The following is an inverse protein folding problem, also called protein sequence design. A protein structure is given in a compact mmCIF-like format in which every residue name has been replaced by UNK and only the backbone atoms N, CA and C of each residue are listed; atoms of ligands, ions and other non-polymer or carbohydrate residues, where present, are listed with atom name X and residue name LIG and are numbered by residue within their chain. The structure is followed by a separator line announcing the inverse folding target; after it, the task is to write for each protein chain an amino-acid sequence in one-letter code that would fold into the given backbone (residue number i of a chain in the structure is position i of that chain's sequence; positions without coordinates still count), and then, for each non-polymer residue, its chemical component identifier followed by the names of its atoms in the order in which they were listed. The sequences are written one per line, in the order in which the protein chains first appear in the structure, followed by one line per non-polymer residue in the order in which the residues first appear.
data_IF_463921536529
#
_entry.id   IF_463921536529
#
_cell.length_a   1.000
_cell.length_b   1.000
_cell.length_c   1.000
_cell.angle_alpha   90.00
_cell.angle_beta   90.00
_cell.angle_gamma   90.00
#
_symmetry.space_group_name_H-M   'P 1'
#
loop_
_entity.id
_entity.type
_entity.pdbx_description
1 polymer ?
#
# COMPACT_ATOMS: atom_id res chain seq x y z
N UNK A 1 -1.33 -29.17 -13.83
CA UNK A 1 -1.84 -29.03 -15.24
C UNK A 1 -0.95 -30.30 -15.65
N UNK A 2 0.03 -30.39 -15.28
CA UNK A 2 0.84 -32.05 -16.08
C UNK A 2 0.53 -33.02 -15.37
N UNK A 3 0.40 -32.89 -13.51
CA UNK A 3 0.23 -34.00 -12.56
C UNK A 3 -1.13 -33.03 -11.26
N UNK A 4 -1.60 -33.83 -11.33
CA UNK A 4 -3.11 -33.58 -10.46
C UNK A 4 -2.71 -33.90 -9.00
N UNK A 5 -2.62 -34.75 -8.91
CA UNK A 5 -2.17 -35.36 -7.69
C UNK A 5 -0.93 -35.16 -6.93
N UNK A 6 0.09 -34.43 -7.66
CA UNK A 6 1.35 -34.62 -7.14
C UNK A 6 1.35 -33.14 -6.06
N UNK A 7 1.11 -33.42 -4.74
CA UNK A 7 1.60 -32.03 -3.96
C UNK A 7 2.98 -31.15 -4.36
N UNK A 8 3.75 -31.50 -4.70
CA UNK A 8 4.77 -31.07 -5.20
C UNK A 8 4.75 -29.95 -6.52
N UNK A 9 4.31 -30.37 -7.13
CA UNK A 9 4.10 -30.29 -8.53
C UNK A 9 3.15 -29.14 -8.68
N UNK A 10 2.20 -28.93 -7.98
CA UNK A 10 1.10 -27.95 -7.24
C UNK A 10 1.29 -26.92 -6.87
N UNK A 11 2.65 -27.30 -5.81
CA UNK A 11 3.06 -26.16 -4.61
C UNK A 11 3.94 -25.58 -5.48
N UNK A 12 4.53 -25.92 -6.46
CA UNK A 12 5.95 -24.98 -7.89
C UNK A 12 5.16 -24.43 -9.08
N UNK A 13 4.01 -25.41 -9.49
CA UNK A 13 3.67 -24.68 -10.91
C UNK A 13 2.25 -24.59 -10.59
N UNK A 14 1.64 -24.57 -9.73
CA UNK A 14 -0.28 -24.65 -9.29
C UNK A 14 -0.21 -22.58 -9.29
N UNK A 15 -1.09 -22.27 -9.94
CA UNK A 15 -1.58 -20.86 -10.18
C UNK A 15 -2.23 -20.24 -9.11
N UNK A 16 -3.43 -20.94 -8.20
CA UNK A 16 -4.08 -20.74 -6.82
C UNK A 16 -2.77 -21.14 -5.40
N UNK A 17 -2.56 -21.76 -5.62
CA UNK A 17 -2.23 -22.34 -4.10
C UNK A 17 -0.57 -22.63 -4.67
N UNK A 18 -0.40 -22.51 -5.50
CA UNK A 18 1.32 -22.46 -5.61
C UNK A 18 2.17 -21.27 -6.04
N UNK A 19 3.54 -21.43 -6.33
CA UNK A 19 4.49 -20.33 -6.77
C UNK A 19 4.53 -19.74 -7.97
N UNK A 20 3.41 -20.49 -9.12
CA UNK A 20 3.42 -20.31 -10.59
C UNK A 20 4.87 -20.07 -11.45
N UNK A 21 5.93 -21.33 -10.80
CA UNK A 21 6.95 -21.27 -11.84
C UNK A 21 6.84 -21.70 -13.41
N UNK A 22 5.90 -21.85 -13.93
CA UNK A 22 5.40 -21.45 -15.17
C UNK A 22 6.13 -20.52 -15.84
N UNK A 23 6.89 -20.67 -16.69
CA UNK A 23 7.89 -19.67 -17.50
C UNK A 23 6.54 -18.92 -18.60
N UNK A 24 5.78 -19.53 -18.80
CA UNK A 24 5.15 -18.74 -19.71
C UNK A 24 3.63 -18.74 -19.87
N UNK A 25 2.75 -17.57 -19.95
CA UNK A 25 1.45 -17.09 -20.10
C UNK A 25 1.26 -16.28 -21.41
N UNK A 26 0.44 -16.73 -22.11
CA UNK A 26 -0.02 -16.03 -22.74
C UNK A 26 -1.23 -15.07 -22.63
N UNK A 27 -1.73 -15.21 -21.21
CA UNK A 27 -3.07 -14.03 -20.59
C UNK A 27 -2.26 -12.87 -20.23
N UNK A 28 -2.47 -12.15 -21.20
CA UNK A 28 -1.77 -10.48 -20.96
C UNK A 28 -2.72 -9.81 -20.09
N UNK A 29 -3.88 -10.88 -18.94
CA UNK A 29 -4.30 -9.73 -18.10
C UNK A 29 -3.68 -10.60 -17.14
N UNK A 30 -3.20 -11.72 -16.84
CA UNK A 30 -2.66 -11.76 -15.53
C UNK A 30 -0.91 -11.06 -15.42
N UNK A 31 -0.52 -10.61 -16.73
CA UNK A 31 0.34 -9.95 -16.93
C UNK A 31 0.39 -9.12 -16.23
N UNK A 32 -0.72 -7.65 -17.11
CA UNK A 32 -0.82 -6.54 -16.57
C UNK A 32 -1.94 -6.22 -15.09
N UNK A 33 -1.69 -7.52 -14.27
CA UNK A 33 -2.41 -7.48 -13.29
C UNK A 33 -1.25 -6.86 -12.00
N UNK A 34 -0.08 -7.02 -12.53
CA UNK A 34 0.96 -6.50 -11.50
C UNK A 34 1.16 -5.10 -12.08
N UNK A 35 1.31 -4.08 -13.46
CA UNK A 35 1.29 -3.42 -14.38
C UNK A 35 1.55 -3.30 -15.16
N UNK A 36 1.52 -2.42 -16.52
CA UNK A 36 1.91 -2.95 -17.92
C UNK A 36 3.06 -3.01 -17.53
N UNK A 37 3.89 -3.50 -17.97
CA UNK A 37 5.92 -3.82 -18.09
C UNK A 37 6.20 -3.19 -18.97
N UNK A 38 5.76 -3.01 -20.31
CA UNK A 38 6.17 -1.90 -21.76
C UNK A 38 6.01 -0.38 -20.87
N UNK A 39 5.60 -0.31 -19.33
CA UNK A 39 5.80 1.58 -19.39
C UNK A 39 6.77 1.44 -18.13
N UNK A 40 7.57 0.59 -17.69
CA UNK A 40 8.30 0.43 -16.43
C UNK A 40 9.88 0.13 -17.27
N UNK A 41 11.37 0.83 -16.44
CA UNK A 41 12.56 0.98 -17.39
C UNK A 41 12.61 -0.03 -17.15
N UNK A 42 13.59 -0.70 -18.53
CA UNK A 42 13.57 -2.26 -18.54
C UNK A 42 14.91 -2.35 -17.02
N UNK A 43 15.56 -2.05 -16.67
CA UNK A 43 16.22 -2.59 -15.52
C UNK A 43 15.44 -2.49 -14.42
N UNK A 44 14.63 -1.88 -14.17
CA UNK A 44 13.45 -2.08 -13.05
C UNK A 44 12.89 -3.07 -12.97
N UNK A 45 12.48 -3.96 -13.69
CA UNK A 45 11.75 -5.36 -14.42
C UNK A 45 12.65 -6.30 -14.17
N UNK A 46 14.32 -6.11 -14.63
CA UNK A 46 14.65 -7.14 -14.28
C UNK A 46 15.57 -7.28 -12.94
N UNK A 47 15.43 -6.14 -12.54
CA UNK A 47 15.59 -5.89 -10.77
C UNK A 47 14.50 -6.68 -10.10
N UNK A 48 13.27 -6.29 -10.22
CA UNK A 48 11.96 -6.68 -9.55
C UNK A 48 11.67 -8.31 -9.74
N UNK A 49 12.00 -8.82 -11.24
CA UNK A 49 11.86 -10.21 -11.31
C UNK A 49 13.07 -11.30 -10.62
N UNK A 50 14.67 -10.63 -11.00
CA UNK A 50 15.18 -11.28 -9.64
C UNK A 50 15.02 -11.27 -8.34
N UNK A 51 14.51 -10.18 -7.68
CA UNK A 51 14.22 -10.27 -6.10
C UNK A 51 13.30 -10.96 -6.58
N UNK A 52 11.84 -11.07 -6.96
CA UNK A 52 11.24 -12.42 -7.23
C UNK A 52 11.31 -13.86 -7.11
N UNK A 53 12.71 -14.22 -8.22
CA UNK A 53 13.25 -15.59 -8.25
C UNK A 53 14.08 -15.85 -7.27
N UNK A 54 14.47 -14.99 -6.09
CA UNK A 54 15.02 -15.08 -5.00
C UNK A 54 14.66 -15.16 -3.77
N UNK A 55 13.50 -14.40 -3.76
CA UNK A 55 12.56 -14.54 -2.37
C UNK A 55 11.72 -15.88 -2.44
N UNK A 56 11.08 -15.63 -3.89
CA UNK A 56 9.74 -16.72 -3.75
C UNK A 56 10.15 -17.65 -4.14
N UNK A 57 11.29 -17.87 -5.31
CA UNK A 57 11.36 -19.39 -5.85
C UNK A 57 12.43 -20.00 -5.03
N UNK A 58 13.72 -19.10 -4.87
CA UNK A 58 14.44 -19.88 -3.40
C UNK A 58 14.23 -19.79 -2.25
N UNK A 59 14.18 -18.67 -1.82
CA UNK A 59 13.97 -18.04 -0.16
C UNK A 59 12.84 -19.27 0.46
N UNK A 60 11.85 -18.94 0.02
CA UNK A 60 10.35 -19.47 0.37
C UNK A 60 10.24 -20.57 0.63
N UNK A 61 11.18 -21.64 -0.69
CA UNK A 61 10.90 -22.88 -0.67
C UNK A 61 12.11 -23.73 0.07
N UNK A 62 12.69 -22.88 0.24
CA UNK A 62 13.90 -23.17 1.36
C UNK A 62 13.33 -23.37 2.42
N UNK A 63 12.66 -22.10 2.93
CA UNK A 63 12.02 -22.14 4.41
C UNK A 63 10.66 -23.06 4.70
N UNK A 64 10.29 -23.23 3.71
CA UNK A 64 9.00 -24.02 3.68
C UNK A 64 9.52 -25.14 3.75
N UNK A 65 10.38 -26.50 2.68
CA UNK A 65 10.60 -27.57 3.34
C UNK A 65 11.44 -28.00 3.98
N UNK A 66 12.21 -27.02 5.00
CA UNK A 66 13.20 -26.90 6.03
C UNK A 66 12.32 -27.01 7.10
N UNK A 67 10.74 -26.31 7.28
CA UNK A 67 9.83 -26.34 8.15
C UNK A 67 10.44 -25.56 9.13
N UNK A 68 10.81 -24.06 8.35
CA UNK A 68 11.29 -22.89 9.97
C UNK A 68 9.61 -22.40 9.88
N UNK A 69 9.41 -21.94 11.25
CA UNK A 69 8.62 -21.49 12.22
C UNK A 69 7.34 -22.20 12.10
N UNK A 70 7.07 -23.87 11.59
CA UNK A 70 6.08 -24.70 11.81
C UNK A 70 5.15 -24.54 10.91
N UNK A 71 5.44 -23.79 9.75
CA UNK A 71 4.75 -23.14 8.69
C UNK A 71 3.98 -24.45 7.49
N UNK A 72 4.85 -25.27 7.69
CA UNK A 72 4.86 -26.18 6.28
C UNK A 72 3.48 -27.15 6.20
N UNK A 73 2.65 -27.23 7.32
CA UNK A 73 1.82 -27.58 7.36
C UNK A 73 0.87 -26.94 6.77
N UNK A 74 0.22 -25.62 6.29
CA UNK A 74 -0.26 -24.55 5.97
C UNK A 74 0.11 -24.58 4.33
N UNK A 75 -1.20 -24.48 3.00
CA UNK A 75 -0.64 -24.10 1.73
C UNK A 75 0.35 -23.07 2.03
N UNK A 76 1.39 -22.96 0.89
CA UNK A 76 2.50 -22.51 0.52
C UNK A 76 1.83 -21.32 0.42
N UNK A 77 0.87 -20.99 -0.58
CA UNK A 77 0.92 -19.75 -1.12
C UNK A 77 -0.92 -19.88 -0.64
N UNK A 78 -1.14 -18.82 0.03
CA UNK A 78 -2.67 -17.83 0.57
C UNK A 78 -2.54 -16.87 1.48
N UNK A 79 -3.33 -15.75 0.96
CA UNK A 79 -3.90 -14.54 1.62
C UNK A 79 -4.47 -14.86 2.77
N UNK A 80 -5.15 -15.98 3.56
CA UNK A 80 -5.69 -16.08 4.53
C UNK A 80 -4.85 -16.13 5.52
N UNK A 81 -5.50 -16.21 7.35
CA UNK A 81 -4.14 -16.39 8.29
C UNK A 81 -5.33 -18.06 8.75
N UNK A 82 -4.18 -18.37 9.59
CA UNK A 82 -4.38 -19.54 10.37
C UNK A 82 -4.56 -20.01 11.98
N UNK A 83 -5.45 -20.61 12.15
CA UNK A 83 -5.29 -21.25 13.82
C UNK A 83 -4.35 -22.03 13.99
N UNK A 84 -4.06 -22.93 14.76
CA UNK A 84 -3.00 -23.67 15.66
C UNK A 84 -3.57 -25.10 15.09
N UNK A 85 -4.99 -25.39 14.56
CA UNK A 85 -5.69 -26.69 14.06
C UNK A 85 -5.57 -26.80 12.45
N UNK A 86 -5.24 -25.63 11.40
CA UNK A 86 -5.37 -25.49 10.11
C UNK A 86 -6.58 -24.89 9.60
N UNK A 87 -7.32 -24.04 10.62
CA UNK A 87 -8.44 -23.54 9.93
C UNK A 87 -8.20 -22.45 9.96
N UNK A 88 -9.24 -21.45 9.27
CA UNK A 88 -9.09 -20.04 9.01
C UNK A 88 -9.40 -19.21 10.49
N UNK A 89 -8.53 -18.47 10.60
CA UNK A 89 -8.73 -18.02 12.06
C UNK A 89 -10.02 -17.00 11.81
N UNK A 90 -10.76 -17.67 12.96
CA UNK A 90 -12.14 -16.21 13.49
C UNK A 90 -11.45 -15.45 14.31
N UNK A 91 -11.04 -14.16 13.31
CA UNK A 91 -11.27 -13.08 14.33
C UNK A 91 -12.19 -12.38 15.29
N UNK A 92 -13.58 -12.75 15.07
CA UNK A 92 -14.38 -12.42 16.18
C UNK A 92 -14.43 -13.22 17.09
N UNK A 93 -13.45 -14.88 17.36
CA UNK A 93 -13.04 -15.37 18.75
C UNK A 93 -12.05 -14.40 19.54
N UNK A 94 -11.47 -13.34 18.76
CA UNK A 94 -10.03 -12.65 19.88
C UNK A 94 -10.56 -11.27 20.27
N UNK A 95 -11.66 -10.89 19.61
CA UNK A 95 -12.56 -9.58 19.67
C UNK A 95 -13.88 -9.77 20.86
N UNK A 96 -13.35 -8.57 22.16
CA UNK A 96 -14.55 -8.67 23.16
C UNK A 96 -15.73 -8.19 22.37
N UNK A 97 -16.67 -8.21 23.03
CA UNK A 97 -18.35 -7.65 23.03
C UNK A 97 -18.12 -6.11 22.24
N UNK A 98 -17.13 -5.44 23.06
CA UNK A 98 -16.64 -3.72 22.61
C UNK A 98 -15.87 -3.28 21.14
N UNK A 99 -15.47 -4.93 20.08
CA UNK A 99 -14.91 -4.81 19.12
C UNK A 99 -13.12 -4.20 19.48
N UNK A 100 -13.12 -4.65 20.75
CA UNK A 100 -11.14 -4.32 21.37
C UNK A 100 -10.70 -6.26 21.42
N UNK A 101 -9.02 -5.65 21.08
CA UNK A 101 -8.40 -6.63 21.23
C UNK A 101 -8.49 -7.54 22.50
N UNK A 102 -8.76 -8.75 22.93
CA UNK A 102 -8.80 -9.22 24.17
C UNK A 102 -7.74 -10.27 24.21
N UNK A 103 -6.67 -9.73 25.13
CA UNK A 103 -5.38 -11.15 24.76
C UNK A 103 -5.67 -12.22 25.56
N UNK A 104 -6.08 -12.05 26.74
CA UNK A 104 -7.03 -13.60 26.99
C UNK A 104 -7.72 -14.42 26.54
N UNK A 105 -8.22 -13.94 25.96
CA UNK A 105 -9.35 -14.93 24.20
C UNK A 105 -8.19 -15.24 23.56
N UNK A 106 -7.35 -14.18 22.80
CA UNK A 106 -6.17 -14.75 22.02
C UNK A 106 -5.12 -15.99 22.55
N UNK A 107 -4.85 -15.81 23.73
CA UNK A 107 -3.88 -16.75 24.51
C UNK A 107 -4.55 -18.24 24.51
N UNK A 108 -6.08 -18.19 25.06
CA UNK A 108 -7.02 -19.19 24.84
C UNK A 108 -7.08 -19.68 23.87
N UNK A 109 -7.50 -19.36 22.77
CA UNK A 109 -7.56 -19.65 21.17
C UNK A 109 -6.75 -20.01 20.36
N UNK A 110 -5.52 -19.09 19.90
CA UNK A 110 -4.58 -19.47 19.09
C UNK A 110 -3.54 -18.78 18.93
N UNK A 111 -2.22 -18.81 18.67
CA UNK A 111 -1.86 -17.58 17.80
C UNK A 111 -2.36 -17.81 16.55
N UNK A 112 -1.65 -16.96 15.93
CA UNK A 112 -1.80 -16.33 14.61
C UNK A 112 -0.71 -17.45 14.20
N UNK A 113 -1.21 -18.16 12.47
CA UNK A 113 -0.34 -18.43 11.93
C UNK A 113 -0.33 -18.21 10.22
N UNK A 114 0.74 -17.56 9.57
CA UNK A 114 0.45 -16.79 8.67
C UNK A 114 1.22 -17.81 7.37
N UNK A 115 0.58 -18.16 6.18
CA UNK A 115 1.18 -18.80 4.72
C UNK A 115 2.47 -18.34 4.73
N UNK A 116 3.54 -19.06 4.74
CA UNK A 116 4.76 -18.86 3.84
C UNK A 116 5.13 -17.97 2.94
N UNK A 117 4.31 -18.07 1.73
CA UNK A 117 4.21 -16.86 1.26
C UNK A 117 4.20 -15.70 1.78
N UNK A 118 2.95 -15.13 2.93
CA UNK A 118 2.33 -14.74 3.06
C UNK A 118 3.39 -13.76 4.23
N UNK A 119 4.19 -14.55 5.03
CA UNK A 119 5.08 -14.19 6.41
C UNK A 119 6.40 -13.43 5.39
N UNK A 120 6.77 -14.30 4.13
CA UNK A 120 7.88 -13.44 3.10
C UNK A 120 7.48 -11.77 2.87
N UNK A 121 6.03 -12.05 2.48
CA UNK A 121 5.47 -10.89 1.73
C UNK A 121 6.04 -9.67 2.98
N UNK A 122 5.44 -9.68 4.67
CA UNK A 122 6.11 -9.33 5.13
C UNK A 122 6.90 -8.82 5.55
N UNK A 123 8.06 -9.66 5.54
CA UNK A 123 9.34 -9.31 6.21
C UNK A 123 9.87 -8.47 4.46
N UNK A 124 9.48 -8.59 3.91
CA UNK A 124 9.85 -8.13 2.31
C UNK A 124 9.74 -6.39 2.47
N UNK A 125 8.65 -6.34 2.86
CA UNK A 125 7.46 -5.14 3.20
C UNK A 125 8.41 -4.42 4.05
N UNK A 126 8.98 -4.94 5.13
CA UNK A 126 9.88 -4.11 6.20
C UNK A 126 11.22 -3.82 5.67
N UNK A 127 12.24 -4.59 5.10
CA UNK A 127 13.23 -4.65 4.30
C UNK A 127 13.02 -3.20 3.63
N UNK A 128 12.27 -3.29 2.39
CA UNK A 128 12.02 -2.16 1.62
C UNK A 128 11.77 -0.61 1.87
N UNK A 129 10.74 -0.76 3.41
CA UNK A 129 10.55 0.74 3.95
C UNK A 129 12.05 0.91 4.29
N UNK A 130 12.84 0.31 4.88
CA UNK A 130 14.12 0.65 5.69
C UNK A 130 15.13 1.23 4.37
N UNK A 131 15.06 -0.26 3.51
CA UNK A 131 16.27 0.17 2.33
C UNK A 131 15.84 2.01 1.63
N UNK A 132 14.65 1.94 0.70
CA UNK A 132 14.03 3.32 0.69
C UNK A 132 14.58 3.96 1.42
N UNK A 133 14.36 4.24 2.45
CA UNK A 133 15.24 5.62 3.08
C UNK A 133 16.52 5.52 3.19
N UNK A 134 16.48 4.19 3.14
CA UNK A 134 18.54 4.39 3.31
C UNK A 134 19.33 4.53 2.50
N UNK A 135 18.33 3.92 0.73
CA UNK A 135 18.67 4.18 -0.10
C UNK A 135 19.06 5.86 -1.05
N UNK A 136 17.71 6.60 -0.32
CA UNK A 136 17.62 7.89 -0.30
C UNK A 136 18.61 8.91 0.44
N UNK A 137 18.78 8.39 1.28
CA UNK A 137 19.88 9.00 2.16
C UNK A 137 21.15 9.70 1.49
N UNK A 138 21.35 8.02 1.37
CA UNK A 138 23.04 7.80 0.65
C UNK A 138 23.48 8.21 -0.70
N UNK A 139 22.46 7.97 -1.23
CA UNK A 139 22.46 8.23 -3.30
C UNK A 139 21.83 9.66 -3.39
N UNK A 140 21.01 9.97 -2.73
CA UNK A 140 20.05 11.26 -3.12
C UNK A 140 20.05 12.49 -2.11
N UNK A 141 20.91 12.32 -1.18
CA UNK A 141 20.86 12.66 0.44
C UNK A 141 21.57 14.18 0.08
N UNK A 142 22.46 14.43 -0.85
CA UNK A 142 23.21 15.58 -1.32
C UNK A 142 22.00 16.63 -1.91
N UNK A 143 21.55 16.01 -2.87
CA UNK A 143 20.52 16.73 -3.93
C UNK A 143 19.65 17.14 -2.93
N UNK A 144 19.00 16.21 -2.50
CA UNK A 144 17.75 16.67 -0.80
C UNK A 144 18.32 17.63 -0.35
N UNK A 145 19.54 17.76 0.38
CA UNK A 145 20.14 19.01 1.37
C UNK A 145 20.14 20.13 0.24
N UNK A 146 20.20 19.84 -0.82
CA UNK A 146 20.64 20.84 -1.86
C UNK A 146 18.90 21.07 -2.05
N UNK A 147 18.49 20.38 -2.21
CA UNK A 147 16.64 20.95 -2.28
C UNK A 147 15.95 22.14 -1.16
N UNK A 148 16.46 20.98 -0.34
CA UNK A 148 15.73 22.04 0.47
C UNK A 148 16.63 23.52 1.44
N UNK A 149 17.96 23.43 0.84
CA UNK A 149 18.70 25.02 0.74
C UNK A 149 18.00 25.82 -0.30
N UNK A 150 17.56 25.10 -1.44
CA UNK A 150 17.05 26.09 -2.30
C UNK A 150 18.46 26.04 -2.73
N UNK A 151 19.00 25.25 -3.08
CA UNK A 151 20.32 25.98 -4.16
C UNK A 151 20.17 25.21 -5.17
N UNK A 152 20.24 25.94 -6.28
CA UNK A 152 19.61 25.42 -7.92
C UNK A 152 20.88 24.93 -8.54
N UNK A 153 20.52 23.02 -8.15
CA UNK A 153 21.13 21.99 -8.57
C UNK A 153 21.40 22.07 -9.90
N UNK A 154 19.98 22.06 -11.06
CA UNK A 154 19.87 21.92 -12.02
C UNK A 154 20.12 22.81 -12.88
N UNK A 155 20.01 23.09 -14.28
CA UNK A 155 20.02 24.19 -15.20
C UNK A 155 18.59 24.12 -16.00
N UNK A 156 17.73 25.33 -16.21
CA UNK A 156 16.88 25.59 -16.16
C UNK A 156 16.56 24.58 -17.59
N UNK A 157 15.65 23.60 -17.99
CA UNK A 157 15.32 23.11 -18.94
C UNK A 157 14.18 23.98 -19.78
N UNK A 158 13.95 23.53 -20.87
CA UNK A 158 13.31 24.54 -22.22
C UNK A 158 11.58 24.66 -21.57
N UNK A 159 11.57 23.41 -21.04
CA UNK A 159 10.17 22.97 -20.51
C UNK A 159 10.05 24.45 -18.85
N UNK A 160 11.50 24.31 -18.28
CA UNK A 160 11.32 25.35 -17.04
C UNK A 160 10.82 26.89 -17.50
N UNK A 161 11.89 27.09 -18.33
CA UNK A 161 12.01 28.57 -19.41
C UNK A 161 10.57 28.65 -19.85
N UNK A 162 10.18 27.51 -20.58
CA UNK A 162 8.48 28.35 -20.65
C UNK A 162 7.53 28.31 -20.24
N UNK A 163 7.87 27.71 -18.84
CA UNK A 163 7.12 27.91 -17.60
C UNK A 163 7.18 29.20 -16.83
N UNK A 164 8.27 29.64 -16.92
CA UNK A 164 8.52 31.50 -16.06
C UNK A 164 7.57 32.46 -16.65
N UNK A 165 6.89 32.46 -17.61
CA UNK A 165 6.04 33.19 -17.95
C UNK A 165 4.46 32.92 -17.36
N UNK A 166 4.42 31.69 -16.50
CA UNK A 166 2.98 31.07 -15.46
C UNK A 166 3.66 31.84 -14.03
N UNK A 167 2.53 32.21 -13.41
CA UNK A 167 2.81 32.62 -11.60
C UNK A 167 3.05 31.15 -11.20
N UNK A 168 3.48 31.26 -10.40
CA UNK A 168 3.95 30.29 -9.51
C UNK A 168 2.51 30.22 -8.24
N UNK A 169 2.03 29.05 -7.45
CA UNK A 169 1.17 28.44 -6.54
C UNK A 169 1.72 29.45 -5.53
N UNK A 170 1.30 30.37 -5.11
CA UNK A 170 1.74 31.20 -4.19
C UNK A 170 1.37 29.78 -2.29
N UNK A 171 2.89 29.91 -1.64
CA UNK A 171 3.02 28.22 -0.89
C UNK A 171 1.79 29.04 0.46
N UNK A 172 1.08 29.79 0.32
CA UNK A 172 -0.13 29.76 1.73
C UNK A 172 -1.16 29.54 1.19
N UNK A 173 -1.29 29.43 -0.25
CA UNK A 173 -2.50 28.16 -0.98
C UNK A 173 -2.60 27.01 -0.43
N UNK A 174 -0.91 25.74 -0.31
CA UNK A 174 -1.22 24.67 0.06
C UNK A 174 -0.81 25.14 2.08
N UNK A 175 -1.32 26.10 2.37
CA UNK A 175 -0.76 26.11 3.90
C UNK A 175 -2.18 26.00 4.33
N UNK A 176 -2.88 26.89 3.63
CA UNK A 176 -4.25 26.92 4.21
C UNK A 176 -5.28 25.69 3.91
N UNK A 177 -4.79 24.99 2.67
CA UNK A 177 -5.77 23.55 2.58
C UNK A 177 -4.98 22.76 3.71
N UNK A 178 -3.73 23.03 3.70
CA UNK A 178 -3.39 21.48 4.76
C UNK A 178 -4.09 22.15 6.36
N UNK A 179 -3.55 23.35 7.05
CA UNK A 179 -4.17 23.23 7.99
C UNK A 179 -5.70 23.26 8.41
N UNK A 180 -6.74 23.57 7.28
CA UNK A 180 -8.05 23.41 6.98
C UNK A 180 -8.67 22.02 7.24
N UNK A 181 -7.89 21.24 6.53
CA UNK A 181 -8.01 19.70 6.81
C UNK A 181 -7.31 18.67 8.03
N UNK A 182 -6.34 19.26 8.46
CA UNK A 182 -5.72 19.14 9.22
C UNK A 182 -6.44 19.25 11.03
N UNK A 183 -7.09 20.50 10.78
CA UNK A 183 -8.12 20.43 11.67
C UNK A 183 -9.76 20.08 11.65
N UNK A 184 -10.01 19.41 10.17
CA UNK A 184 -11.21 18.70 10.16
C UNK A 184 -11.03 17.01 10.71
N UNK A 185 -9.36 16.88 10.64
CA UNK A 185 -8.75 15.60 10.77
C UNK A 185 -9.19 15.26 12.72
N UNK A 186 -8.18 16.93 13.05
CA UNK A 186 -8.30 16.49 14.64
C UNK A 186 -9.99 16.49 15.40
N UNK A 187 -10.78 17.21 14.62
CA UNK A 187 -12.28 17.43 15.06
C UNK A 187 -13.02 16.15 15.28
N UNK A 188 -12.88 15.29 14.06
CA UNK A 188 -12.60 14.17 13.79
C UNK A 188 -12.44 12.86 14.72
N UNK A 189 -11.06 13.18 14.73
CA UNK A 189 -10.68 11.79 16.18
C UNK A 189 -11.15 12.23 17.33
N UNK A 190 -11.45 13.63 17.81
CA UNK A 190 -12.10 13.90 18.81
C UNK A 190 -13.28 14.05 19.52
N UNK A 191 -14.30 13.97 18.12
CA UNK A 191 -16.06 13.57 18.47
C UNK A 191 -16.24 12.54 18.48
N UNK A 192 -15.31 11.36 17.71
CA UNK A 192 -15.63 9.81 18.04
C UNK A 192 -14.47 9.08 19.38
N UNK A 193 -14.25 10.00 19.56
CA UNK A 193 -13.08 10.03 21.24
C UNK A 193 -12.29 8.36 20.34
N UNK A 194 -11.36 8.82 19.59
CA UNK A 194 -10.73 7.53 18.86
C UNK A 194 -9.37 8.06 19.26
N UNK A 195 -8.66 6.82 20.19
CA UNK A 195 -7.53 6.99 20.65
C UNK A 195 -6.32 7.12 19.73
N UNK A 196 -6.24 7.98 18.22
CA UNK A 196 -5.64 8.07 17.55
C UNK A 196 -4.43 8.94 17.48
N UNK A 197 -2.81 8.61 17.76
CA UNK A 197 -1.76 9.68 17.61
C UNK A 197 -2.04 10.68 16.31
N UNK A 198 -2.78 12.07 16.27
CA UNK A 198 -2.94 13.08 15.44
C UNK A 198 -1.74 13.11 14.53
N UNK A 199 -0.66 13.35 15.61
CA UNK A 199 0.51 13.75 15.28
C UNK A 199 1.24 12.81 14.17
N UNK A 200 1.21 11.46 14.94
CA UNK A 200 1.95 10.34 14.14
C UNK A 200 1.42 10.01 12.34
N UNK A 201 -0.03 10.04 12.91
CA UNK A 201 -0.63 9.84 11.42
C UNK A 201 -0.24 11.13 10.27
N UNK A 202 0.09 11.96 10.51
CA UNK A 202 0.88 12.60 9.39
C UNK A 202 2.46 12.96 9.62
N UNK A 203 2.99 12.37 10.65
CA UNK A 203 4.70 12.40 10.39
C UNK A 203 4.96 11.23 9.76
N UNK A 204 4.15 9.95 9.57
CA UNK A 204 4.56 8.59 8.98
C UNK A 204 4.71 9.05 7.37
N UNK A 205 3.63 9.66 7.04
CA UNK A 205 3.58 9.78 5.34
C UNK A 205 4.57 11.05 4.79
N UNK A 206 4.45 12.24 5.71
CA UNK A 206 5.64 12.96 5.56
C UNK A 206 6.93 12.81 5.17
N UNK A 207 7.52 11.47 6.26
CA UNK A 207 9.08 11.04 6.02
C UNK A 207 8.89 10.12 4.69
N UNK A 208 7.96 9.64 4.53
CA UNK A 208 8.16 8.98 2.96
C UNK A 208 7.67 9.53 1.85
N UNK A 209 7.06 10.57 1.46
CA UNK A 209 6.53 10.94 0.51
C UNK A 209 8.12 11.46 -0.59
N UNK A 210 9.11 12.08 0.26
CA UNK A 210 10.60 12.43 -0.40
C UNK A 210 11.05 11.10 -0.97
N UNK A 211 11.10 9.83 -0.19
CA UNK A 211 12.30 8.54 -0.67
C UNK A 211 10.75 8.32 -1.91
N UNK A 212 9.49 8.11 -1.45
CA UNK A 212 8.82 7.33 -2.29
C UNK A 212 8.36 8.00 -4.42
N UNK A 213 8.31 9.39 -3.49
CA UNK A 213 8.24 9.85 -4.89
C UNK A 213 9.96 10.44 -5.79
N UNK A 214 10.54 9.48 -5.47
CA UNK A 214 12.15 9.68 -5.79
C UNK A 214 12.50 8.43 -6.55
N UNK A 215 11.84 7.17 -6.04
CA UNK A 215 12.24 6.22 -6.57
C UNK A 215 10.52 6.00 -7.43
N UNK A 216 9.78 6.53 -7.20
CA UNK A 216 8.35 6.60 -7.96
C UNK A 216 8.97 7.13 -10.02
N UNK A 217 9.20 8.33 -9.35
CA UNK A 217 9.94 9.18 -10.71
C UNK A 217 10.72 8.59 -11.49
N UNK A 218 11.77 7.98 -10.68
CA UNK A 218 12.98 6.99 -11.66
C UNK A 218 12.46 5.68 -12.24
N UNK A 219 11.46 4.93 -11.38
CA UNK A 219 11.18 3.72 -11.35
C UNK A 219 10.02 3.36 -12.12
N UNK A 220 8.91 4.24 -11.99
CA UNK A 220 7.51 4.61 -12.70
C UNK A 220 6.47 3.50 -11.20
N UNK A 221 8.06 2.54 -10.06
CA UNK A 221 7.14 2.08 -9.51
C UNK A 221 6.68 2.38 -8.04
N UNK A 222 5.38 2.50 -7.23
CA UNK A 222 5.31 2.55 -6.36
C UNK A 222 5.34 2.14 -5.32
N UNK A 223 5.96 2.58 -3.95
CA UNK A 223 5.85 1.96 -2.90
C UNK A 223 5.05 2.27 -2.21
N UNK A 224 4.31 1.03 -1.51
CA UNK A 224 3.66 0.67 -0.83
C UNK A 224 3.91 0.81 1.03
N UNK A 225 3.20 1.47 1.64
CA UNK A 225 3.34 1.84 3.20
C UNK A 225 2.38 0.90 3.97
N UNK A 226 1.10 0.16 3.20
CA UNK A 226 0.33 -1.07 3.86
C UNK A 226 0.52 -1.55 5.29
N UNK A 227 1.58 -2.25 5.04
CA UNK A 227 1.85 -3.18 6.28
C UNK A 227 2.75 -2.03 7.60
N UNK A 228 3.42 -1.12 7.52
CA UNK A 228 4.24 -0.36 8.25
C UNK A 228 3.23 0.62 8.68
N UNK A 229 2.43 1.04 8.05
CA UNK A 229 0.71 2.00 8.71
C UNK A 229 -0.03 1.14 9.24
N UNK A 230 0.31 -0.11 9.66
CA UNK A 230 -0.80 -1.36 10.01
C UNK A 230 -0.17 -1.72 11.73
N UNK A 231 1.49 -1.34 11.64
CA UNK A 231 2.33 -2.39 12.74
C UNK A 231 2.77 -0.93 13.63
N UNK A 232 3.01 -0.01 12.94
CA UNK A 232 3.67 0.98 14.14
C UNK A 232 1.99 1.79 15.20
N UNK A 233 1.10 1.58 14.67
CA UNK A 233 -0.48 2.09 15.49
C UNK A 233 -0.84 0.57 16.19
N UNK A 234 -0.43 -0.32 15.58
CA UNK A 234 -0.77 -1.46 16.20
C UNK A 234 -0.04 -1.92 17.94
N UNK A 235 1.30 -0.85 17.66
CA UNK A 235 1.80 -1.16 18.79
C UNK A 235 1.82 -0.12 19.50
N UNK A 236 1.86 0.93 19.11
CA UNK A 236 1.42 1.99 19.99
C UNK A 236 0.06 2.50 20.59
N UNK A 237 -1.04 1.33 20.17
CA UNK A 237 -2.58 1.36 20.02
C UNK A 237 -2.77 0.03 20.37
N UNK A 238 -2.20 -0.47 21.65
CA UNK A 238 -2.53 -1.76 21.56
C UNK A 238 -4.28 -2.22 22.16
N UNK A 239 -5.01 -2.97 21.47
CA UNK A 239 -6.41 -3.22 21.96
C UNK A 239 -7.48 -2.47 20.54
N UNK A 240 -7.24 -1.37 19.95
CA UNK A 240 -8.44 -0.45 19.19
C UNK A 240 -8.07 -0.95 17.97
N UNK A 241 -8.68 -1.70 17.12
CA UNK A 241 -8.75 -2.54 15.66
C UNK A 241 -9.00 -1.29 14.81
N UNK A 242 -10.11 -0.51 15.35
CA UNK A 242 -10.76 0.47 14.36
C UNK A 242 -10.05 1.71 14.14
N UNK A 243 -9.60 2.18 15.55
CA UNK A 243 -8.36 3.35 15.45
C UNK A 243 -6.99 2.96 14.72
N UNK A 244 -6.45 2.04 14.79
CA UNK A 244 -5.39 1.38 14.03
C UNK A 244 -5.64 1.24 12.20
N UNK A 245 -7.39 1.28 11.71
CA UNK A 245 -7.72 0.95 10.62
C UNK A 245 -7.74 2.71 9.86
N UNK A 246 -8.00 3.61 10.85
CA UNK A 246 -7.99 4.86 10.86
C UNK A 246 -6.36 5.42 10.18
N UNK A 247 -5.93 5.34 11.40
CA UNK A 247 -3.83 5.66 11.11
C UNK A 247 -3.70 5.21 9.85
N UNK A 248 -3.76 3.73 9.76
CA UNK A 248 -3.87 3.32 8.12
C UNK A 248 -4.04 4.36 7.03
N UNK A 249 -5.83 4.48 7.22
CA UNK A 249 -6.02 4.95 6.04
C UNK A 249 -5.54 6.56 5.84
N UNK A 250 -5.00 7.29 6.93
CA UNK A 250 -4.55 8.67 6.82
C UNK A 250 -3.05 8.21 6.26
N UNK A 251 -2.13 7.40 6.46
CA UNK A 251 -0.92 7.18 6.28
C UNK A 251 -0.43 7.00 4.90
N UNK A 252 -1.35 5.69 4.45
CA UNK A 252 -1.57 5.60 3.07
C UNK A 252 -1.62 5.80 1.90
N UNK A 253 -3.23 6.43 2.24
CA UNK A 253 -3.68 7.13 1.17
C UNK A 253 -3.06 9.16 0.98
N UNK A 254 -2.78 9.35 2.44
CA UNK A 254 -2.09 10.46 2.55
C UNK A 254 -0.30 10.20 1.18
N UNK A 255 0.02 9.06 0.99
CA UNK A 255 1.08 8.75 0.55
C UNK A 255 0.86 8.68 -0.61
N UNK A 256 -0.10 8.10 -1.59
CA UNK A 256 -0.87 7.66 -2.84
C UNK A 256 -1.31 9.01 -3.15
N UNK A 257 -1.88 9.94 -2.71
CA UNK A 257 -2.25 11.10 -3.24
C UNK A 257 -1.32 12.10 -3.29
N UNK A 258 -0.38 12.10 -2.58
CA UNK A 258 0.71 13.14 -2.40
C UNK A 258 1.61 12.76 -4.03
N UNK A 259 1.91 11.63 -4.40
CA UNK A 259 2.34 10.78 -5.24
C UNK A 259 1.75 11.20 -6.25
N UNK A 260 0.67 11.19 -6.84
CA UNK A 260 -0.34 11.12 -7.87
C UNK A 260 -0.35 12.75 -8.35
N UNK A 261 -0.70 13.62 -6.89
CA UNK A 261 -0.33 15.32 -6.97
C UNK A 261 0.84 15.78 -7.65
N UNK A 262 1.73 15.08 -7.04
CA UNK A 262 3.22 15.64 -7.70
C UNK A 262 3.47 15.04 -9.09
N UNK A 263 2.54 13.62 -9.67
CA UNK A 263 3.03 13.29 -11.16
C UNK A 263 1.78 14.37 -11.95
N UNK A 264 0.80 14.27 -11.52
CA UNK A 264 0.46 15.69 -12.26
C UNK A 264 0.70 16.72 -12.43
N UNK A 265 1.47 17.36 -11.26
CA UNK A 265 1.73 18.88 -11.55
C UNK A 265 3.45 18.44 -12.41
N UNK A 266 3.33 17.25 -12.27
CA UNK A 266 4.87 17.21 -13.77
C UNK A 266 4.17 16.97 -14.62
N UNK A 267 3.34 16.38 -14.82
CA UNK A 267 2.51 16.43 -16.45
C UNK A 267 1.87 17.57 -16.85
N UNK A 268 1.63 18.18 -16.02
CA UNK A 268 0.96 20.20 -16.47
C UNK A 268 2.20 20.71 -16.63
N UNK A 269 3.45 20.37 -16.12
CA UNK A 269 4.40 20.86 -16.82
C UNK A 269 5.16 20.92 -17.62
N UNK A 270 5.03 19.37 -18.78
CA UNK A 270 4.93 19.02 -19.77
C UNK A 270 4.11 19.23 -21.01
N UNK A 271 3.04 19.60 -20.56
CA UNK A 271 1.63 19.95 -21.36
C UNK A 271 2.01 21.44 -21.39
N UNK A 272 2.41 22.54 -20.71
CA UNK A 272 2.70 23.74 -20.67
C UNK A 272 1.05 24.38 -19.61
N UNK A 273 0.42 23.65 -18.87
CA UNK A 273 -0.57 24.35 -18.42
C UNK A 273 -0.36 25.18 -16.94
N UNK A 274 -0.90 26.09 -16.86
CA UNK A 274 -0.44 26.99 -15.92
C UNK A 274 -0.66 26.56 -14.52
N UNK A 275 0.24 26.63 -13.55
CA UNK A 275 0.22 25.71 -11.91
C UNK A 275 -0.75 25.95 -11.27
N UNK A 276 -1.38 26.95 -11.50
CA UNK A 276 -2.75 27.62 -10.64
C UNK A 276 -4.37 27.01 -10.90
N UNK A 277 -4.61 26.76 -12.42
CA UNK A 277 -5.35 26.18 -12.92
C UNK A 277 -5.12 24.92 -12.34
N UNK A 278 -3.99 23.64 -12.63
CA UNK A 278 -3.57 22.70 -12.25
C UNK A 278 -4.00 22.53 -10.91
N UNK A 279 -3.54 23.42 -10.18
CA UNK A 279 -3.76 23.28 -8.33
C UNK A 279 -5.14 23.20 -8.27
N UNK A 280 -6.36 24.28 -8.81
CA UNK A 280 -7.50 24.43 -8.61
C UNK A 280 -8.54 22.81 -9.35
N UNK A 281 -7.88 22.97 -10.27
CA UNK A 281 -8.33 21.27 -10.98
C UNK A 281 -8.14 20.39 -10.05
N UNK A 282 -7.21 19.84 -9.37
CA UNK A 282 -6.83 18.77 -8.09
C UNK A 282 -7.61 19.14 -7.20
N UNK A 283 -7.95 20.63 -6.53
CA UNK A 283 -9.07 20.71 -5.29
C UNK A 283 -9.92 20.11 -5.49
N UNK A 284 -10.55 20.58 -6.60
CA UNK A 284 -12.02 20.37 -7.32
C UNK A 284 -12.45 19.24 -7.44
N UNK A 285 -11.41 18.74 -8.19
CA UNK A 285 -11.84 17.22 -8.68
C UNK A 285 -11.39 16.34 -7.44
N UNK A 286 -10.95 16.49 -6.32
CA UNK A 286 -10.25 14.96 -4.85
C UNK A 286 -11.25 15.28 -4.28
N UNK A 287 -12.12 16.60 -4.12
CA UNK A 287 -12.90 17.20 -3.11
C UNK A 287 -14.57 16.36 -3.81
N UNK A 288 -14.60 16.80 -5.46
CA UNK A 288 -16.02 15.77 -5.75
C UNK A 288 -15.65 14.55 -5.74
N UNK A 289 -14.65 14.11 -5.94
CA UNK A 289 -14.19 12.20 -6.11
C UNK A 289 -15.12 11.78 -4.63
N UNK A 290 -14.16 12.47 -3.05
CA UNK A 290 -14.49 12.11 -2.08
C UNK A 290 -15.87 12.33 -1.57
N UNK A 291 -16.76 12.99 -2.40
CA UNK A 291 -18.29 13.04 -1.95
C UNK A 291 -18.78 11.51 -2.87
N UNK A 292 -18.61 11.57 -4.21
CA UNK A 292 -18.93 11.13 -5.42
C UNK A 292 -18.56 9.24 -4.33
N UNK A 293 -17.62 8.74 -3.85
CA UNK A 293 -16.90 8.24 -3.94
C UNK A 293 -17.82 7.26 -2.88
N UNK A 294 -18.15 8.12 -1.76
CA UNK A 294 -18.82 7.91 -0.36
C UNK A 294 -20.04 7.76 -0.43
N UNK A 295 -21.02 8.66 -0.88
CA UNK A 295 -22.02 8.02 -1.96
C UNK A 295 -22.42 6.77 -2.30
N UNK A 296 -21.50 6.84 -3.59
CA UNK A 296 -21.88 5.29 -3.88
C UNK A 296 -21.37 3.90 -3.68
N UNK A 297 -20.51 4.17 -2.70
CA UNK A 297 -20.25 3.05 -1.34
C UNK A 297 -21.81 3.17 -0.35
N UNK A 298 -22.17 4.28 0.08
CA UNK A 298 -23.21 4.29 1.07
C UNK A 298 -24.39 3.46 0.05
N UNK A 299 -24.64 3.85 -1.37
CA UNK A 299 -25.71 3.45 -2.26
C UNK A 299 -25.31 1.92 -2.59
N UNK A 300 -24.23 0.85 -2.42
CA UNK A 300 -23.77 0.13 -3.30
C UNK A 300 -24.96 -0.97 -1.77
N UNK A 301 -24.17 -0.30 -0.39
CA UNK A 301 -24.87 -1.00 1.27
C UNK A 301 -26.28 -1.10 0.50
N UNK A 302 -26.80 0.09 0.72
CA UNK A 302 -28.12 0.35 0.96
C UNK A 302 -29.07 -0.46 -0.36
N UNK A 303 -28.33 -0.95 -1.46
CA UNK A 303 -29.27 -1.58 -2.40
C UNK A 303 -28.78 -2.73 -2.89
N UNK A 304 -27.26 -2.92 -2.78
CA UNK A 304 -27.24 -4.70 -2.74
C UNK A 304 -27.48 -5.29 -1.59
N UNK A 305 -28.38 -6.24 -1.44
CA UNK A 305 -27.88 -7.48 -0.48
C UNK A 305 -27.20 -8.19 -0.90
N UNK A 306 -26.43 -8.82 0.51
CA UNK A 306 -25.51 -9.87 0.79
C UNK A 306 -24.06 -9.70 -0.13
N UNK A 307 -23.67 -7.98 -0.24
CA UNK A 307 -22.16 -7.67 -0.80
C UNK A 307 -21.17 -8.41 -0.54
N UNK A 308 -20.87 -8.86 0.58
CA UNK A 308 -19.97 -10.04 1.54
C UNK A 308 -20.38 -11.11 1.39
N UNK A 309 -21.07 -12.22 0.81
CA UNK A 309 -21.20 -13.83 0.80
C UNK A 309 -20.90 -13.99 -1.14
N UNK A 310 -19.87 -14.81 -1.05
CA UNK A 310 -19.15 -15.23 -2.16
C UNK A 310 -19.93 -16.17 -3.31
N UNK A 311 -21.44 -15.94 -2.91
CA UNK A 311 -22.25 -16.35 -3.79
C UNK A 311 -23.71 -15.51 -4.39
N UNK A 312 -22.92 -14.35 -4.06
CA UNK A 312 -23.50 -13.11 -4.51
C UNK A 312 -23.88 -12.77 -5.86
N UNK A 313 -25.30 -13.46 -6.50
CA UNK A 313 -25.63 -12.77 -7.89
C UNK A 313 -25.67 -12.20 -9.11
N UNK A 314 -24.55 -11.39 -8.54
CA UNK A 314 -23.91 -10.42 -9.66
C UNK A 314 -22.27 -10.30 -9.23
N UNK A 315 -21.98 -11.36 -8.59
CA UNK A 315 -20.91 -11.47 -8.52
C UNK A 315 -19.52 -10.03 -8.06
N UNK A 316 -20.37 -9.63 -6.92
CA UNK A 316 -19.60 -8.38 -7.27
C UNK A 316 -19.24 -8.76 -5.80
N UNK A 317 -17.63 -9.40 -5.59
CA UNK A 317 -17.06 -9.31 -4.53
C UNK A 317 -16.25 -8.39 -4.18
N UNK A 318 -15.58 -7.96 -3.04
CA UNK A 318 -14.53 -7.43 -2.22
C UNK A 318 -13.01 -7.78 -2.53
N UNK A 319 -12.41 -7.80 -3.47
CA UNK A 319 -11.11 -9.10 -3.54
C UNK A 319 -10.10 -8.43 -2.55
N UNK A 320 -10.55 -7.21 -2.38
CA UNK A 320 -9.30 -6.65 -1.68
C UNK A 320 -9.53 -6.58 0.23
N UNK A 321 -10.62 -7.14 0.64
CA UNK A 321 -11.09 -7.39 1.77
C UNK A 321 -11.59 -8.12 2.64
N UNK A 322 -11.71 -9.50 2.02
CA UNK A 322 -11.54 -11.01 2.10
C UNK A 322 -11.54 -11.19 3.77
N UNK A 323 -12.20 -10.97 4.72
CA UNK A 323 -11.81 -11.48 5.88
C UNK A 323 -11.98 -12.63 6.77
#
# INVERSE_FOLDING_TARGET
WILLDNILVNQLFGVDLGLGMTVVTFDWTQILWIGSPLMYPWWAEVHIFFGFILFFWIITLILYYTNTWDLAYFPLNNSNSYDRYGNVYNVLAVLSASNRFNLTAYENYSPLYLPMTYAMTYILAFALSTCVLMHMILYHGRSLLNGVKKIRVEQDDIHAKLMCNYPEVPDWWYLVCFFGFFLLMVVVVEVWHMAVPVWASVALPTLYVLPSGFIFTMTGQGITLNLLAQIIPGTLMAGDPVANMIFKAYSVQTLMESTSFVQDLKLGHYIKVPPRATFLVQFVGTLLASFIQIGVKQWMFNNIPDIYTPNQPSFLTCPHNEV
#
